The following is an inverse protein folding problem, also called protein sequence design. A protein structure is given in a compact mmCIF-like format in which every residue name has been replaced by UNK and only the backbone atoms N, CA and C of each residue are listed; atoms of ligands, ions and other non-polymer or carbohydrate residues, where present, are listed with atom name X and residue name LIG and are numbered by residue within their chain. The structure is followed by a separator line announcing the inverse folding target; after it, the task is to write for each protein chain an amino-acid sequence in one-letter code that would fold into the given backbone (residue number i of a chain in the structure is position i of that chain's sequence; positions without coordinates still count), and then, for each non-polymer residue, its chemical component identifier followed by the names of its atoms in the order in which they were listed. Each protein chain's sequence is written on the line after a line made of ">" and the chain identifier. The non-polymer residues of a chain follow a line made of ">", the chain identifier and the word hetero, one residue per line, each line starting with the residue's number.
data_IF_305923958261
#
_entry.id   IF_305923958261
#
_cell.length_a   1.000
_cell.length_b   1.000
_cell.length_c   1.000
_cell.angle_alpha   90.00
_cell.angle_beta   90.00
_cell.angle_gamma   90.00
#
_symmetry.space_group_name_H-M   'P 1'
#
loop_
_entity.id
_entity.type
_entity.pdbx_description
1 polymer ?
#
# COMPACT_ATOMS: atom_id res chain seq x y z
N UNK A 1 -26.64 -72.21 -51.47
CA UNK A 1 -26.18 -71.54 -50.08
C UNK A 1 -25.12 -71.03 -49.62
N UNK A 2 -23.61 -71.90 -50.12
CA UNK A 2 -22.21 -71.74 -49.64
C UNK A 2 -21.84 -70.71 -50.80
N UNK A 3 -22.13 -70.36 -51.83
CA UNK A 3 -22.22 -68.98 -52.79
C UNK A 3 -22.46 -67.55 -52.35
N UNK A 4 -24.05 -67.56 -52.05
CA UNK A 4 -24.69 -66.25 -51.39
C UNK A 4 -23.84 -66.05 -50.28
N UNK A 5 -23.09 -67.23 -49.04
CA UNK A 5 -22.76 -66.91 -47.74
C UNK A 5 -21.43 -65.91 -48.03
N UNK A 6 -20.70 -66.43 -49.20
CA UNK A 6 -19.02 -65.64 -49.69
C UNK A 6 -18.92 -64.62 -50.16
N UNK A 7 -19.97 -63.91 -50.94
CA UNK A 7 -20.76 -62.85 -51.44
C UNK A 7 -20.93 -61.88 -50.54
N UNK A 8 -22.31 -62.19 -49.74
CA UNK A 8 -22.27 -61.60 -48.61
C UNK A 8 -20.96 -60.96 -47.24
N UNK A 9 -20.23 -61.97 -47.11
CA UNK A 9 -18.74 -61.93 -46.55
C UNK A 9 -18.36 -60.80 -47.33
N UNK A 10 -17.87 -61.00 -48.51
CA UNK A 10 -17.35 -60.23 -49.26
C UNK A 10 -17.54 -58.72 -49.98
N UNK A 11 -18.93 -58.70 -49.70
CA UNK A 11 -19.25 -57.07 -49.63
C UNK A 11 -19.07 -56.37 -48.38
N UNK A 12 -19.58 -57.46 -47.65
CA UNK A 12 -19.46 -56.84 -45.68
C UNK A 12 -17.48 -56.46 -45.70
N UNK A 13 -16.54 -57.34 -46.10
CA UNK A 13 -15.17 -57.11 -46.50
C UNK A 13 -14.84 -55.83 -47.15
N UNK A 14 -15.43 -55.23 -48.19
CA UNK A 14 -15.23 -54.17 -49.14
C UNK A 14 -15.97 -53.16 -48.56
N UNK A 15 -17.38 -53.03 -47.53
CA UNK A 15 -17.50 -51.88 -47.26
C UNK A 15 -16.69 -51.04 -46.17
N UNK A 16 -16.32 -52.42 -45.21
CA UNK A 16 -15.72 -52.26 -43.59
C UNK A 16 -13.88 -52.02 -44.16
N UNK A 17 -13.52 -52.19 -45.63
CA UNK A 17 -12.27 -51.71 -45.69
C UNK A 17 -12.38 -50.38 -46.58
N UNK A 18 -14.15 -49.92 -46.90
CA UNK A 18 -14.06 -48.91 -47.50
C UNK A 18 -13.76 -47.69 -46.74
N UNK A 19 -14.80 -47.88 -45.75
CA UNK A 19 -14.92 -46.84 -44.39
C UNK A 19 -13.45 -46.67 -43.73
N UNK A 20 -12.69 -47.63 -43.83
CA UNK A 20 -11.51 -47.73 -43.11
C UNK A 20 -10.40 -46.77 -43.86
N UNK A 21 -10.68 -47.02 -45.10
CA UNK A 21 -9.86 -46.17 -46.11
C UNK A 21 -10.16 -44.40 -46.15
N UNK A 22 -11.55 -44.02 -46.03
CA UNK A 22 -11.83 -43.26 -45.29
C UNK A 22 -11.39 -42.09 -44.24
N UNK A 23 -10.97 -43.26 -43.13
CA UNK A 23 -10.62 -42.76 -41.87
C UNK A 23 -9.30 -42.47 -42.44
N UNK A 24 -8.52 -43.13 -42.87
CA UNK A 24 -6.97 -42.90 -42.98
C UNK A 24 -6.47 -42.12 -44.00
N UNK A 25 -7.39 -41.70 -44.74
CA UNK A 25 -7.12 -40.66 -45.90
C UNK A 25 -7.93 -39.46 -45.97
N UNK A 26 -7.33 -38.19 -46.21
CA UNK A 26 -8.38 -37.28 -46.48
C UNK A 26 -9.36 -37.25 -48.04
N UNK A 27 -10.37 -36.73 -47.75
CA UNK A 27 -11.25 -37.52 -49.37
C UNK A 27 -10.13 -37.00 -50.67
N UNK A 28 -9.49 -35.50 -50.31
CA UNK A 28 -8.36 -35.33 -51.44
C UNK A 28 -7.46 -35.75 -51.24
N UNK A 29 -6.71 -37.20 -50.41
CA UNK A 29 -5.86 -37.90 -50.64
C UNK A 29 -6.42 -38.78 -51.57
N UNK A 30 -7.65 -39.53 -51.61
CA UNK A 30 -8.55 -40.05 -52.67
C UNK A 30 -9.10 -40.07 -54.15
N UNK A 31 -8.92 -38.48 -53.77
CA UNK A 31 -9.01 -38.21 -54.84
C UNK A 31 -8.40 -38.33 -56.71
N UNK A 32 -7.12 -39.22 -56.27
CA UNK A 32 -6.34 -39.65 -57.62
C UNK A 32 -7.05 -41.05 -57.78
N UNK A 33 -7.94 -41.28 -57.15
CA UNK A 33 -8.52 -42.69 -57.05
C UNK A 33 -9.96 -42.88 -57.13
N UNK A 34 -10.75 -42.16 -58.51
CA UNK A 34 -12.06 -41.93 -58.34
C UNK A 34 -13.20 -42.85 -58.78
N UNK A 35 -12.35 -44.40 -59.03
CA UNK A 35 -13.48 -45.73 -59.19
C UNK A 35 -13.64 -46.25 -57.54
N UNK A 36 -12.62 -45.68 -57.01
CA UNK A 36 -12.92 -46.23 -55.39
C UNK A 36 -13.70 -45.44 -54.36
N UNK A 37 -13.81 -44.09 -54.80
CA UNK A 37 -14.62 -43.32 -54.34
C UNK A 37 -16.15 -43.45 -54.68
N UNK A 38 -16.06 -43.61 -56.16
CA UNK A 38 -17.75 -44.40 -57.02
C UNK A 38 -18.32 -45.69 -55.84
N UNK A 39 -17.27 -46.40 -55.81
CA UNK A 39 -17.65 -47.47 -55.02
C UNK A 39 -18.26 -46.94 -53.86
N UNK A 40 -17.41 -46.60 -52.90
CA UNK A 40 -17.99 -45.84 -51.55
C UNK A 40 -19.13 -45.31 -51.57
N UNK A 41 -19.67 -44.25 -52.28
CA UNK A 41 -20.77 -43.96 -52.59
C UNK A 41 -21.72 -44.87 -53.02
N UNK A 42 -21.59 -46.23 -53.61
CA UNK A 42 -23.00 -46.93 -54.36
C UNK A 42 -22.92 -48.25 -52.80
N UNK A 43 -22.25 -48.20 -52.22
CA UNK A 43 -22.07 -48.59 -50.42
C UNK A 43 -22.77 -47.89 -49.68
N UNK A 44 -22.59 -46.35 -49.66
CA UNK A 44 -23.26 -45.69 -48.87
C UNK A 44 -24.64 -45.39 -48.80
N UNK A 45 -24.62 -45.41 -50.28
CA UNK A 45 -25.93 -45.23 -51.15
C UNK A 45 -27.50 -46.17 -49.91
N UNK A 46 -28.07 -45.07 -49.58
CA UNK A 46 -29.33 -45.93 -48.34
C UNK A 46 -30.20 -45.94 -49.43
N UNK A 47 -30.42 -45.85 -50.66
CA UNK A 47 -31.21 -46.28 -51.55
C UNK A 47 -31.13 -47.74 -52.11
N UNK A 48 -30.12 -48.98 -51.64
CA UNK A 48 -29.61 -49.76 -51.53
C UNK A 48 -29.26 -50.45 -53.25
N UNK A 49 -28.31 -49.81 -53.63
CA UNK A 49 -27.50 -49.98 -54.81
C UNK A 49 -26.66 -50.76 -55.14
N UNK A 50 -26.00 -51.19 -53.65
CA UNK A 50 -25.26 -52.25 -53.31
C UNK A 50 -26.00 -53.75 -53.72
N UNK A 51 -27.26 -53.62 -53.84
CA UNK A 51 -28.08 -54.65 -54.50
C UNK A 51 -27.72 -55.57 -55.76
N UNK A 52 -27.36 -54.65 -56.45
CA UNK A 52 -26.69 -55.30 -58.04
C UNK A 52 -25.70 -55.55 -57.79
N UNK A 53 -24.54 -55.35 -56.87
CA UNK A 53 -23.59 -56.87 -56.62
C UNK A 53 -23.97 -58.19 -56.28
N UNK A 54 -24.89 -58.13 -55.52
CA UNK A 54 -25.28 -59.79 -55.45
C UNK A 54 -25.69 -60.53 -57.38
N UNK A 55 -25.95 -59.38 -57.67
CA UNK A 55 -26.70 -59.62 -59.00
C UNK A 55 -25.97 -60.03 -60.43
N UNK A 56 -24.23 -59.91 -60.10
CA UNK A 56 -22.94 -59.78 -60.81
C UNK A 56 -23.31 -60.97 -61.64
N UNK A 57 -23.37 -61.66 -62.51
CA UNK A 57 -22.82 -62.68 -63.53
C UNK A 57 -21.49 -63.40 -63.25
N UNK A 58 -20.46 -62.65 -62.84
CA UNK A 58 -19.51 -63.15 -62.43
C UNK A 58 -18.80 -62.17 -61.11
N UNK A 59 -18.72 -63.27 -60.01
CA UNK A 59 -18.55 -62.47 -58.99
C UNK A 59 -17.17 -62.51 -58.36
N UNK A 60 -15.92 -63.16 -59.57
CA UNK A 60 -14.37 -63.32 -59.21
C UNK A 60 -14.16 -61.95 -58.92
N UNK A 61 -14.56 -61.35 -59.62
CA UNK A 61 -13.71 -59.54 -59.46
C UNK A 61 -14.38 -58.97 -58.19
N UNK A 62 -15.46 -59.31 -57.69
CA UNK A 62 -15.80 -59.01 -56.11
C UNK A 62 -15.27 -59.61 -54.98
N UNK A 63 -15.03 -61.02 -55.58
CA UNK A 63 -14.21 -61.77 -54.53
C UNK A 63 -12.82 -60.99 -54.17
N UNK A 64 -12.00 -61.11 -55.36
CA UNK A 64 -10.85 -60.66 -55.34
C UNK A 64 -10.73 -59.48 -54.83
N UNK A 65 -11.64 -58.12 -55.34
CA UNK A 65 -11.34 -57.30 -54.79
C UNK A 65 -11.73 -57.32 -52.97
N UNK A 66 -13.14 -58.24 -52.59
CA UNK A 66 -12.44 -58.79 -50.94
C UNK A 66 -11.37 -58.83 -50.78
N UNK A 67 -10.84 -59.83 -51.21
CA UNK A 67 -9.30 -60.29 -50.57
C UNK A 67 -7.95 -59.39 -50.70
N UNK A 68 -8.26 -58.41 -51.92
CA UNK A 68 -7.01 -57.36 -51.87
C UNK A 68 -7.02 -56.58 -50.71
N UNK A 69 -8.85 -56.00 -50.39
CA UNK A 69 -9.33 -54.91 -49.15
C UNK A 69 -8.78 -55.98 -48.08
N UNK A 70 -8.75 -57.10 -48.27
CA UNK A 70 -8.65 -57.91 -46.74
C UNK A 70 -6.81 -58.06 -46.09
N UNK A 71 -6.16 -57.79 -47.39
CA UNK A 71 -5.02 -57.95 -47.03
C UNK A 71 -4.45 -56.44 -47.25
N UNK A 72 -4.95 -55.92 -47.25
CA UNK A 72 -4.76 -54.06 -47.57
C UNK A 72 -4.88 -53.59 -45.58
N UNK A 73 -6.16 -54.14 -45.30
CA UNK A 73 -6.21 -53.85 -43.95
C UNK A 73 -5.50 -54.67 -42.99
N UNK A 74 -4.76 -55.76 -43.52
CA UNK A 74 -4.01 -56.62 -42.13
C UNK A 74 -2.64 -56.05 -42.40
N UNK A 75 -1.90 -55.13 -43.69
CA UNK A 75 -0.91 -54.81 -43.69
C UNK A 75 -0.64 -53.37 -44.05
N UNK A 76 -1.34 -53.13 -44.32
CA UNK A 76 -1.87 -51.43 -44.68
C UNK A 76 -0.46 -50.92 -45.44
N UNK A 77 -0.58 -50.76 -47.09
CA UNK A 77 0.18 -50.71 -47.96
C UNK A 77 -0.28 -50.31 -49.26
N UNK A 78 0.16 -48.74 -49.37
CA UNK A 78 -0.02 -47.59 -50.20
C UNK A 78 -0.11 -48.25 -52.00
N UNK A 79 0.98 -49.27 -52.08
CA UNK A 79 1.08 -49.95 -53.26
C UNK A 79 0.05 -50.69 -53.85
N UNK A 80 -1.04 -51.14 -52.76
CA UNK A 80 -2.22 -51.95 -52.91
C UNK A 80 -3.14 -51.00 -53.89
N UNK A 81 -3.29 -49.74 -53.71
CA UNK A 81 -4.26 -48.69 -54.10
C UNK A 81 -4.66 -48.37 -55.37
N UNK A 82 -3.28 -48.53 -56.53
CA UNK A 82 -3.43 -48.38 -58.41
C UNK A 82 -4.72 -49.91 -58.33
N UNK A 83 -4.04 -50.94 -57.60
CA UNK A 83 -5.11 -52.49 -57.71
C UNK A 83 -6.14 -52.71 -57.62
N UNK A 84 -6.50 -51.89 -56.38
CA UNK A 84 -8.06 -51.68 -55.62
C UNK A 84 -8.69 -50.73 -56.54
N UNK A 85 -8.17 -49.58 -57.40
CA UNK A 85 -8.74 -48.78 -58.51
C UNK A 85 -8.71 -49.03 -59.40
N UNK A 86 -8.24 -50.13 -60.14
CA UNK A 86 -8.40 -51.12 -61.42
C UNK A 86 -9.76 -52.27 -60.96
N UNK A 87 -9.39 -52.84 -59.99
CA UNK A 87 -10.76 -53.69 -59.29
C UNK A 87 -11.81 -53.16 -59.50
N UNK A 88 -11.73 -52.10 -58.76
CA UNK A 88 -12.89 -51.16 -58.53
C UNK A 88 -14.03 -50.95 -59.95
N UNK A 89 -12.73 -50.15 -60.76
CA UNK A 89 -13.39 -49.76 -62.42
C UNK A 89 -14.24 -51.15 -63.08
N UNK A 90 -13.18 -52.42 -63.39
CA UNK A 90 -13.94 -53.17 -63.40
C UNK A 90 -15.44 -53.81 -62.65
N UNK A 91 -15.53 -53.24 -61.57
CA UNK A 91 -16.76 -53.92 -60.73
C UNK A 91 -17.58 -52.80 -61.22
N UNK A 92 -17.31 -51.62 -61.27
CA UNK A 92 -18.33 -50.80 -61.76
C UNK A 92 -19.04 -51.03 -63.29
N UNK A 93 -18.25 -50.92 -64.25
CA UNK A 93 -18.17 -51.97 -65.32
C UNK A 93 -19.43 -52.87 -66.07
N UNK A 94 -18.98 -53.83 -64.84
CA UNK A 94 -20.09 -54.74 -64.49
C UNK A 94 -21.31 -54.45 -63.93
N UNK A 95 -21.48 -53.62 -63.16
CA UNK A 95 -22.73 -53.30 -62.28
C UNK A 95 -23.36 -52.11 -63.12
N UNK A 96 -22.64 -51.95 -64.19
CA UNK A 96 -23.35 -50.88 -64.56
C UNK A 96 -24.15 -51.94 -66.02
N UNK A 97 -23.53 -52.77 -66.66
CA UNK A 97 -24.23 -53.54 -67.33
C UNK A 97 -25.65 -54.40 -66.50
N UNK A 98 -25.04 -54.69 -65.46
CA UNK A 98 -26.47 -55.45 -64.27
C UNK A 98 -27.56 -54.49 -64.16
N UNK A 99 -26.93 -53.37 -63.98
CA UNK A 99 -28.32 -51.95 -64.22
C UNK A 99 -29.16 -52.27 -65.11
N UNK A 100 -28.50 -52.07 -66.22
CA UNK A 100 -29.33 -51.60 -67.57
C UNK A 100 -30.65 -53.47 -67.77
N UNK A 101 -29.71 -54.61 -67.34
CA UNK A 101 -30.87 -55.63 -67.34
C UNK A 101 -31.68 -55.77 -66.24
N UNK A 102 -32.04 -55.07 -65.49
CA UNK A 102 -32.76 -55.31 -64.04
C UNK A 102 -34.03 -54.72 -63.99
N UNK A 103 -34.49 -54.63 -64.82
CA UNK A 103 -36.43 -54.56 -65.18
C UNK A 103 -37.10 -55.35 -64.60
N UNK A 104 -36.63 -57.06 -64.70
CA UNK A 104 -37.22 -58.14 -64.30
C UNK A 104 -37.09 -58.76 -63.29
N UNK A 105 -36.70 -58.43 -62.17
CA UNK A 105 -36.12 -59.32 -61.05
C UNK A 105 -37.23 -58.71 -59.69
N UNK A 106 -38.30 -58.78 -59.47
CA UNK A 106 -38.78 -58.97 -58.01
C UNK A 106 -38.73 -60.34 -57.93
N UNK A 107 -38.42 -61.26 -56.92
CA UNK A 107 -38.92 -62.26 -55.99
C UNK A 107 -38.03 -62.56 -54.84
N UNK A 108 -36.33 -63.09 -55.38
CA UNK A 108 -36.43 -64.36 -54.83
C UNK A 108 -35.58 -64.50 -53.74
N UNK A 109 -34.77 -63.23 -53.00
CA UNK A 109 -33.32 -62.96 -52.50
C UNK A 109 -33.54 -61.92 -50.58
N UNK A 110 -34.79 -61.32 -50.77
CA UNK A 110 -35.08 -60.84 -49.55
C UNK A 110 -34.06 -60.70 -48.17
N UNK A 111 -34.36 -62.14 -47.66
CA UNK A 111 -33.86 -62.46 -46.74
C UNK A 111 -32.54 -62.10 -46.13
N UNK A 112 -32.12 -62.29 -46.81
CA UNK A 112 -30.42 -62.04 -46.98
C UNK A 112 -30.24 -60.79 -46.81
N UNK A 113 -30.70 -59.71 -47.46
CA UNK A 113 -30.66 -58.20 -47.60
C UNK A 113 -30.84 -57.67 -46.38
N UNK A 114 -32.36 -58.28 -46.04
CA UNK A 114 -32.37 -57.67 -44.59
C UNK A 114 -31.28 -57.65 -43.44
N UNK A 115 -31.01 -59.28 -43.69
CA UNK A 115 -29.87 -59.47 -42.68
C UNK A 115 -28.40 -58.77 -42.60
N UNK A 116 -28.29 -58.67 -43.65
CA UNK A 116 -27.17 -57.74 -44.08
C UNK A 116 -26.90 -56.37 -44.06
N UNK A 117 -28.31 -55.66 -44.15
CA UNK A 117 -28.65 -54.40 -43.67
C UNK A 117 -28.76 -54.39 -42.40
N UNK A 118 -28.76 -55.20 -41.62
CA UNK A 118 -29.25 -54.80 -40.09
C UNK A 118 -27.90 -54.54 -39.64
N UNK A 119 -26.69 -55.96 -39.95
CA UNK A 119 -25.29 -55.75 -39.91
C UNK A 119 -24.40 -54.59 -40.16
N UNK A 120 -24.64 -54.45 -41.03
CA UNK A 120 -23.87 -52.82 -41.78
C UNK A 120 -24.32 -52.04 -40.77
N UNK A 121 -25.64 -51.54 -40.81
CA UNK A 121 -25.88 -51.01 -39.24
C UNK A 121 -25.57 -51.01 -38.08
N UNK A 122 -25.07 -51.79 -37.66
CA UNK A 122 -24.84 -52.19 -36.51
C UNK A 122 -23.03 -52.02 -35.91
N UNK A 123 -22.45 -51.98 -36.97
CA UNK A 123 -21.06 -51.94 -37.27
C UNK A 123 -21.13 -50.32 -37.43
N UNK A 124 -21.98 -49.20 -38.33
CA UNK A 124 -21.88 -47.95 -37.94
C UNK A 124 -21.85 -47.36 -37.46
N UNK A 125 -23.11 -48.25 -36.37
CA UNK A 125 -23.46 -47.55 -34.90
C UNK A 125 -22.59 -47.69 -33.86
N UNK A 126 -21.74 -48.93 -33.36
CA UNK A 126 -20.50 -49.19 -33.35
C UNK A 126 -18.92 -48.46 -33.51
N UNK A 127 -19.17 -47.98 -34.59
CA UNK A 127 -17.71 -47.47 -34.96
C UNK A 127 -17.86 -45.47 -34.20
N UNK A 128 -19.32 -45.04 -34.62
CA UNK A 128 -19.56 -43.61 -33.82
C UNK A 128 -19.51 -43.87 -32.56
N UNK A 129 -19.85 -44.92 -31.85
CA UNK A 129 -19.79 -44.61 -30.83
C UNK A 129 -18.37 -45.10 -29.93
N UNK A 130 -17.75 -45.66 -30.58
CA UNK A 130 -15.99 -45.87 -30.45
C UNK A 130 -15.38 -44.55 -30.64
N UNK A 131 -15.53 -43.86 -31.13
CA UNK A 131 -15.07 -42.69 -31.67
C UNK A 131 -15.46 -41.47 -30.68
N UNK A 132 -17.28 -41.39 -30.37
CA UNK A 132 -17.62 -40.52 -29.37
C UNK A 132 -16.63 -40.42 -27.63
N UNK A 133 -16.49 -42.04 -27.53
CA UNK A 133 -15.74 -42.39 -26.42
C UNK A 133 -14.13 -42.37 -26.34
N UNK A 134 -13.74 -42.47 -27.43
CA UNK A 134 -11.88 -41.62 -27.74
C UNK A 134 -12.25 -40.36 -27.81
N UNK A 135 -13.20 -39.20 -27.99
CA UNK A 135 -13.24 -37.94 -27.58
C UNK A 135 -13.67 -37.88 -25.92
N UNK A 136 -14.22 -38.55 -25.94
CA UNK A 136 -14.51 -37.88 -24.55
C UNK A 136 -13.83 -38.41 -23.46
N UNK A 137 -12.76 -39.09 -23.57
CA UNK A 137 -11.37 -39.71 -22.92
C UNK A 137 -10.48 -38.98 -23.34
N UNK A 138 -10.19 -38.02 -24.26
CA UNK A 138 -9.20 -37.02 -24.23
C UNK A 138 -9.56 -35.92 -23.64
N UNK A 139 -10.84 -35.48 -23.80
CA UNK A 139 -11.32 -33.96 -23.12
C UNK A 139 -11.48 -34.50 -21.16
N UNK A 140 -11.91 -35.86 -21.13
CA UNK A 140 -11.62 -35.80 -19.61
C UNK A 140 -10.29 -35.78 -19.11
N UNK A 141 -8.91 -36.14 -19.73
CA UNK A 141 -7.56 -36.16 -19.33
C UNK A 141 -6.74 -34.61 -19.38
N UNK A 142 -8.03 -33.58 -20.67
CA UNK A 142 -7.54 -32.16 -20.69
C UNK A 142 -7.98 -31.74 -19.45
N UNK A 143 -9.27 -32.28 -18.80
CA UNK A 143 -9.97 -31.83 -17.70
C UNK A 143 -9.13 -31.86 -16.23
N UNK A 144 -8.32 -33.05 -16.08
CA UNK A 144 -7.75 -33.37 -15.50
C UNK A 144 -6.61 -32.75 -14.91
N UNK A 145 -5.80 -32.53 -16.29
CA UNK A 145 -4.85 -31.62 -16.36
C UNK A 145 -4.78 -30.22 -16.28
N UNK A 146 -6.24 -29.83 -16.21
CA UNK A 146 -6.47 -28.23 -15.66
C UNK A 146 -6.95 -28.56 -14.54
N UNK A 147 -7.09 -29.45 -13.62
CA UNK A 147 -7.50 -29.46 -12.23
C UNK A 147 -6.02 -29.76 -11.55
N UNK A 148 -5.50 -30.19 -12.10
CA UNK A 148 -4.04 -30.32 -11.23
C UNK A 148 -3.32 -28.92 -11.53
N UNK A 149 -3.22 -28.30 -12.91
CA UNK A 149 -2.80 -26.95 -12.72
C UNK A 149 -3.25 -26.06 -11.73
N UNK A 150 -4.64 -25.86 -12.01
CA UNK A 150 -5.44 -24.86 -10.83
C UNK A 150 -5.68 -25.01 -9.69
N UNK A 151 -4.83 -26.17 -9.35
CA UNK A 151 -4.49 -26.88 -7.44
C UNK A 151 -3.36 -26.34 -6.96
N UNK A 152 -2.19 -26.55 -8.04
CA UNK A 152 -0.71 -25.67 -8.33
C UNK A 152 -1.14 -24.27 -7.94
N UNK A 153 -1.79 -23.37 -8.70
CA UNK A 153 -1.89 -22.07 -8.72
C UNK A 153 -3.03 -21.95 -7.54
N UNK A 154 -3.49 -22.00 -6.91
CA UNK A 154 -4.21 -22.07 -5.71
C UNK A 154 -3.21 -22.62 -4.57
N UNK A 155 -2.14 -23.08 -4.47
CA UNK A 155 -1.41 -23.70 -3.41
C UNK A 155 -0.21 -22.02 -3.18
N UNK A 156 0.23 -22.16 -4.13
CA UNK A 156 1.27 -21.05 -4.76
C UNK A 156 0.48 -19.34 -4.34
N UNK A 157 -0.94 -19.51 -5.27
CA UNK A 157 -1.73 -18.15 -4.22
C UNK A 157 -1.69 -18.19 -2.92
N UNK A 158 -1.86 -18.96 -2.46
CA UNK A 158 -2.69 -19.08 -0.99
C UNK A 158 -0.99 -18.92 -0.07
N UNK A 159 -0.24 -19.62 -0.49
CA UNK A 159 1.53 -19.34 -0.13
C UNK A 159 1.84 -17.62 -0.23
N UNK A 160 1.86 -16.99 -0.93
CA UNK A 160 1.81 -15.80 -1.21
C UNK A 160 0.96 -14.94 -0.69
N UNK A 161 -0.59 -15.47 -0.20
CA UNK A 161 -1.32 -14.55 0.69
C UNK A 161 -0.78 -14.65 2.23
N UNK A 162 0.04 -15.85 2.79
CA UNK A 162 0.81 -16.14 3.61
C UNK A 162 1.54 -15.41 4.30
N UNK A 163 2.60 -15.46 3.46
CA UNK A 163 3.83 -14.36 3.04
C UNK A 163 3.20 -12.79 3.17
N UNK A 164 1.98 -12.56 2.20
CA UNK A 164 1.79 -10.93 2.51
C UNK A 164 1.12 -10.51 3.99
N UNK A 165 0.50 -11.45 4.68
CA UNK A 165 -0.17 -11.56 6.11
C UNK A 165 1.09 -11.53 6.91
N UNK A 166 2.29 -11.95 6.73
CA UNK A 166 2.99 -11.92 7.47
C UNK A 166 4.22 -10.69 7.38
N UNK A 167 4.27 -10.60 6.16
CA UNK A 167 4.76 -9.09 5.91
C UNK A 167 3.92 -7.60 6.47
N UNK A 168 2.80 -7.93 6.55
CA UNK A 168 1.93 -6.71 7.00
C UNK A 168 2.23 -7.30 8.37
N UNK A 169 2.21 -8.20 9.40
CA UNK A 169 1.81 -8.33 10.93
C UNK A 169 3.26 -7.79 11.40
N UNK A 170 4.56 -7.69 10.37
CA UNK A 170 5.48 -7.32 10.63
C UNK A 170 5.57 -5.77 10.26
N UNK A 171 4.93 -5.28 9.24
CA UNK A 171 5.42 -3.53 8.94
C UNK A 171 3.67 -3.07 10.19
N UNK A 172 3.41 -3.62 10.91
CA UNK A 172 2.41 -3.13 12.08
C UNK A 172 3.31 -3.08 13.04
N UNK A 173 4.44 -4.30 13.24
CA UNK A 173 4.96 -4.12 14.77
C UNK A 173 6.30 -3.14 14.42
N UNK A 174 6.69 -2.83 13.04
CA UNK A 174 7.45 -1.93 12.64
C UNK A 174 6.66 -0.33 13.08
N UNK A 175 5.93 -0.20 12.38
CA UNK A 175 5.25 1.03 12.53
C UNK A 175 4.72 1.67 14.31
N UNK A 176 4.73 0.43 15.54
CA UNK A 176 4.11 0.74 16.86
C UNK A 176 5.65 0.78 17.16
N UNK A 177 7.03 0.25 17.03
CA UNK A 177 8.21 0.43 17.34
C UNK A 177 8.58 1.84 17.21
N UNK A 178 8.73 2.18 15.44
CA UNK A 178 8.85 3.45 15.06
C UNK A 178 7.88 4.70 15.66
N UNK A 179 6.60 4.66 15.60
CA UNK A 179 5.40 4.96 16.66
C UNK A 179 6.61 5.56 18.07
N UNK A 180 6.80 4.92 18.62
CA UNK A 180 7.09 4.85 20.16
C UNK A 180 8.48 5.17 20.44
N UNK A 181 9.93 5.15 19.78
CA UNK A 181 10.89 5.92 18.64
C UNK A 181 10.12 7.23 18.97
N UNK A 182 9.74 7.42 17.70
CA UNK A 182 9.55 8.69 17.40
C UNK A 182 8.75 9.91 18.55
N UNK A 183 8.04 9.10 18.75
CA UNK A 183 7.31 9.97 20.54
C UNK A 183 8.37 10.16 21.78
N UNK A 184 9.41 9.09 22.01
CA UNK A 184 10.30 9.06 22.84
C UNK A 184 11.53 10.25 22.88
N UNK A 185 11.83 10.50 21.16
CA UNK A 185 12.71 11.14 20.87
C UNK A 185 12.42 12.79 20.52
N UNK A 186 11.54 12.83 20.24
CA UNK A 186 10.58 13.93 19.74
C UNK A 186 10.42 14.68 21.37
N UNK A 187 9.68 13.70 22.13
CA UNK A 187 9.36 14.63 23.51
C UNK A 187 11.09 14.77 24.34
N UNK A 188 11.83 14.15 24.26
CA UNK A 188 13.11 14.11 24.33
C UNK A 188 13.93 15.49 24.36
N UNK A 189 13.87 15.81 22.68
CA UNK A 189 14.09 16.78 22.40
C UNK A 189 13.32 18.25 22.51
N UNK A 190 11.74 17.65 22.54
CA UNK A 190 11.06 19.26 23.05
C UNK A 190 11.49 19.58 24.48
N UNK A 191 12.16 18.25 25.46
CA UNK A 191 12.33 19.28 26.82
C UNK A 191 13.77 19.60 26.60
N UNK A 192 14.65 18.97 25.96
CA UNK A 192 15.94 19.60 25.95
C UNK A 192 16.05 21.24 25.57
N UNK A 193 15.21 21.26 24.64
CA UNK A 193 14.88 22.59 23.86
C UNK A 193 14.31 23.95 24.92
N UNK A 194 13.72 23.44 25.60
CA UNK A 194 12.92 23.97 26.94
C UNK A 194 13.54 24.17 27.77
N UNK A 195 14.56 23.21 28.58
CA UNK A 195 15.83 23.53 29.42
C UNK A 195 17.06 24.91 28.98
N UNK A 196 17.13 24.24 27.97
CA UNK A 196 17.96 25.36 27.23
C UNK A 196 17.75 26.91 27.21
N UNK A 197 16.44 27.03 27.12
CA UNK A 197 15.69 28.27 27.17
C UNK A 197 15.73 28.57 28.40
N UNK A 198 15.75 27.74 29.62
CA UNK A 198 15.58 27.79 30.92
C UNK A 198 17.16 27.78 31.44
N UNK A 199 18.19 27.38 30.80
CA UNK A 199 19.68 27.64 31.58
C UNK A 199 19.74 29.01 30.85
N UNK A 200 19.64 29.55 29.35
CA UNK A 200 19.78 30.81 28.76
C UNK A 200 18.90 31.97 29.58
N UNK A 201 18.11 31.82 29.59
CA UNK A 201 17.32 32.36 30.34
C UNK A 201 17.50 33.09 31.91
N UNK A 202 17.84 32.11 32.66
CA UNK A 202 18.44 32.05 34.36
C UNK A 202 19.93 32.87 34.42
N UNK A 203 20.63 32.13 33.24
CA UNK A 203 22.31 33.25 32.63
C UNK A 203 21.66 34.84 32.53
N UNK A 204 20.79 34.97 31.77
CA UNK A 204 20.29 36.45 31.95
C UNK A 204 20.00 36.89 33.34
N UNK A 205 18.95 36.45 33.78
CA UNK A 205 18.33 36.99 34.74
C UNK A 205 19.67 37.03 36.03
N UNK A 206 20.84 36.44 36.09
CA UNK A 206 21.43 36.26 37.03
C UNK A 206 22.57 37.83 36.99
N UNK A 207 22.95 37.83 35.23
CA UNK A 207 23.60 39.04 34.59
C UNK A 207 23.12 40.33 35.29
N UNK A 208 21.66 40.27 35.04
CA UNK A 208 20.99 41.70 35.40
C UNK A 208 21.15 41.77 37.01
N UNK A 209 20.90 40.81 37.86
CA UNK A 209 20.97 40.68 39.40
C UNK A 209 22.17 41.03 39.92
N UNK A 210 23.09 40.63 39.26
CA UNK A 210 24.61 40.94 39.10
C UNK A 210 25.25 42.38 39.29
N UNK A 211 24.58 42.62 37.89
CA UNK A 211 24.33 44.24 37.83
C UNK A 211 23.92 45.47 38.44
N UNK A 212 22.77 45.32 39.35
CA UNK A 212 21.81 45.59 40.19
C UNK A 212 23.12 45.77 41.43
N UNK A 213 23.24 43.98 41.62
CA UNK A 213 23.92 44.18 43.09
C UNK A 213 25.11 45.42 42.96
N UNK A 214 25.83 45.48 42.18
CA UNK A 214 26.90 46.18 41.60
C UNK A 214 26.50 47.63 41.90
N UNK A 215 25.49 48.31 41.09
CA UNK A 215 25.37 49.58 41.78
C UNK A 215 24.75 50.00 43.06
N UNK A 216 23.87 48.78 43.42
CA UNK A 216 23.89 48.74 45.39
C UNK A 216 25.28 49.11 45.80
N UNK A 217 26.12 48.27 45.10
CA UNK A 217 27.06 48.13 46.61
C UNK A 217 28.25 49.74 46.04
N UNK A 218 28.17 49.92 45.05
CA UNK A 218 28.63 51.55 44.87
C UNK A 218 27.97 52.67 45.42
N UNK A 219 26.46 52.79 45.60
CA UNK A 219 25.97 53.48 46.26
C UNK A 219 25.93 53.93 47.67
N UNK A 220 26.43 52.08 48.47
CA UNK A 220 25.90 51.87 49.60
C UNK A 220 27.65 52.08 50.11
N UNK A 221 28.28 51.81 49.57
CA UNK A 221 30.22 52.60 49.56
C UNK A 221 30.44 54.47 49.54
N UNK A 222 29.76 55.00 48.68
CA UNK A 222 29.19 56.32 48.63
C UNK A 222 28.37 56.93 49.83
N UNK A 223 27.26 56.18 50.43
CA UNK A 223 26.64 56.71 51.46
C UNK A 223 27.62 56.15 53.03
N UNK A 224 27.99 55.34 53.16
CA UNK A 224 28.62 54.71 54.33
C UNK A 224 29.91 56.05 54.43
N UNK A 225 30.94 56.42 52.69
CA UNK A 225 31.87 57.15 52.75
C UNK A 225 31.26 58.78 53.25
N UNK A 226 29.91 59.03 52.74
CA UNK A 226 29.47 60.34 52.93
C UNK A 226 29.18 60.63 54.00
N UNK A 227 28.11 59.41 55.17
CA UNK A 227 28.09 59.67 56.63
C UNK A 227 29.67 59.79 57.64
N UNK A 228 30.81 58.40 57.28
CA UNK A 228 31.79 58.49 57.83
C UNK A 228 32.35 60.18 57.96
N UNK A 229 32.61 60.92 56.34
CA UNK A 229 32.65 62.31 56.67
C UNK A 229 32.35 63.21 57.63
N UNK A 230 31.00 62.81 57.50
CA UNK A 230 29.85 63.72 58.28
C UNK A 230 30.21 63.69 60.32
N UNK A 231 30.78 62.28 60.30
CA UNK A 231 30.96 61.79 61.55
C UNK A 231 32.25 62.48 61.82
N UNK A 232 33.14 61.95 60.85
CA UNK A 232 34.48 62.64 61.21
C UNK A 232 34.76 64.24 61.51
N UNK A 233 33.67 65.19 60.54
CA UNK A 233 33.64 66.49 60.90
C UNK A 233 33.00 67.00 62.54
N UNK A 234 31.81 65.92 62.50
CA UNK A 234 31.25 66.48 63.55
C UNK A 234 32.18 66.12 65.18
N UNK A 235 33.21 64.85 64.79
CA UNK A 235 33.72 64.47 65.86
C UNK A 235 35.11 66.03 66.18
N UNK A 236 35.54 66.01 64.71
CA UNK A 236 36.57 67.29 65.29
C UNK A 236 35.89 68.45 65.84
N UNK A 237 34.57 68.88 65.40
CA UNK A 237 34.12 69.97 66.06
C UNK A 237 33.02 69.88 67.04
N UNK A 238 33.24 68.99 67.85
CA UNK A 238 33.04 68.13 69.22
C UNK A 238 34.15 68.76 70.12
N UNK A 239 35.47 68.75 69.41
CA UNK A 239 36.41 68.82 70.25
C UNK A 239 36.70 70.41 70.76
N UNK A 240 36.26 71.19 69.93
CA UNK A 240 36.69 72.43 69.81
C UNK A 240 35.67 73.50 70.45
N UNK A 241 34.11 72.84 70.03
CA UNK A 241 33.25 73.69 70.59
C UNK A 241 32.16 72.78 71.29
N UNK A 242 31.13 73.10 73.03
CA UNK A 242 29.99 72.47 73.23
C UNK A 242 29.11 72.29 72.78
N UNK A 243 28.74 71.96 71.78
CA UNK A 243 27.75 72.46 70.97
C UNK A 243 27.44 71.13 70.07
N UNK A 244 26.58 70.36 70.17
CA UNK A 244 26.09 69.47 68.52
C UNK A 244 25.33 70.43 67.85
N UNK A 245 25.72 71.08 66.54
CA UNK A 245 24.76 71.34 65.37
C UNK A 245 25.14 70.05 64.53
N UNK A 246 23.97 69.68 64.31
CA UNK A 246 23.28 68.61 62.90
C UNK A 246 22.59 69.63 62.31
N UNK A 247 23.92 70.07 61.40
CA UNK A 247 23.18 71.11 60.20
C UNK A 247 22.30 69.83 59.20
N UNK A 248 21.07 69.27 59.44
CA UNK A 248 20.17 68.98 58.66
C UNK A 248 19.91 70.66 57.26
N UNK A 249 20.91 70.73 56.81
CA UNK A 249 20.64 71.57 55.67
C UNK A 249 19.83 70.99 54.90
N UNK A 250 19.09 71.74 53.70
CA UNK A 250 18.55 71.72 53.13
C UNK A 250 19.42 71.20 51.92
N UNK A 251 20.64 71.49 51.66
CA UNK A 251 21.55 70.95 51.12
C UNK A 251 21.70 69.49 50.89
N UNK A 252 21.69 68.33 52.40
CA UNK A 252 21.99 67.16 52.88
C UNK A 252 20.52 66.58 52.17
N UNK A 253 19.36 66.99 52.66
CA UNK A 253 17.70 66.05 52.15
C UNK A 253 17.64 66.21 50.52
N UNK A 254 18.35 67.51 49.56
CA UNK A 254 18.84 67.13 48.31
C UNK A 254 19.55 65.77 48.04
N UNK A 255 20.74 65.95 48.56
CA UNK A 255 21.71 64.96 48.22
C UNK A 255 20.96 63.32 48.38
N UNK A 256 20.30 63.41 49.59
CA UNK A 256 19.63 62.25 49.91
C UNK A 256 19.00 61.64 48.80
N UNK A 257 17.90 62.68 48.45
CA UNK A 257 17.13 62.39 47.63
C UNK A 257 17.56 62.07 46.13
N UNK A 258 18.84 62.84 45.61
CA UNK A 258 19.79 62.30 44.36
C UNK A 258 20.31 61.18 44.77
N UNK A 259 20.15 60.88 45.62
CA UNK A 259 20.75 59.36 46.19
C UNK A 259 20.23 58.23 45.68
N UNK A 260 18.87 58.25 46.23
CA UNK A 260 17.57 57.86 45.61
C UNK A 260 17.11 57.66 44.88
N UNK A 261 17.39 58.46 44.15
CA UNK A 261 16.91 58.85 42.29
C UNK A 261 18.04 57.98 41.53
N UNK A 262 19.83 57.88 42.11
CA UNK A 262 20.10 56.72 41.39
C UNK A 262 20.16 55.51 41.58
N UNK A 263 19.30 54.83 42.95
CA UNK A 263 18.93 53.66 42.71
C UNK A 263 17.61 53.02 41.42
N UNK A 264 17.12 53.99 40.89
CA UNK A 264 15.79 53.43 39.70
C UNK A 264 16.51 52.64 38.50
N UNK A 265 17.80 52.72 38.24
CA UNK A 265 18.29 51.81 37.24
C UNK A 265 18.32 50.50 37.92
N UNK A 266 19.03 50.32 39.34
CA UNK A 266 19.20 48.96 39.95
C UNK A 266 18.08 48.40 40.38
N UNK A 267 16.87 49.09 40.80
CA UNK A 267 15.71 48.60 40.71
C UNK A 267 14.63 47.76 39.64
N UNK A 268 15.49 48.70 38.14
CA UNK A 268 14.37 48.31 37.16
C UNK A 268 15.57 47.21 36.85
N UNK A 269 16.62 47.03 36.79
CA UNK A 269 17.56 45.77 36.48
C UNK A 269 17.32 44.86 37.61
N UNK A 270 16.37 44.97 38.85
CA UNK A 270 16.14 43.89 39.76
C UNK A 270 14.78 43.20 39.45
N UNK A 271 13.85 44.24 38.59
CA UNK A 271 12.93 43.98 38.39
C UNK A 271 13.09 43.03 36.66
N UNK A 272 13.87 43.54 35.83
CA UNK A 272 14.23 42.43 34.67
C UNK A 272 14.83 41.17 34.48
N UNK A 273 15.49 41.11 35.79
CA UNK A 273 16.01 40.00 36.69
C UNK A 273 15.02 38.82 37.25
N UNK A 274 14.16 39.69 38.02
CA UNK A 274 12.81 38.55 37.87
C UNK A 274 11.72 37.98 36.83
N UNK A 275 11.72 39.07 35.52
CA UNK A 275 11.31 39.13 34.82
C UNK A 275 11.41 37.68 33.99
N UNK A 276 12.85 37.49 33.86
CA UNK A 276 13.29 36.36 33.03
C UNK A 276 13.67 35.21 33.74
N UNK A 277 13.56 35.52 35.44
CA UNK A 277 13.34 34.12 36.06
C UNK A 277 12.08 33.74 35.41
N UNK A 278 10.76 34.74 36.20
CA UNK A 278 9.86 34.29 35.83
C UNK A 278 9.35 33.16 34.12
N UNK A 279 10.08 33.88 33.67
CA UNK A 279 10.07 33.21 32.24
C UNK A 279 10.48 31.78 31.98
N UNK A 280 11.79 31.56 32.69
CA UNK A 280 12.34 30.72 32.43
C UNK A 280 11.75 29.32 33.49
N UNK A 281 11.05 29.53 34.83
CA UNK A 281 9.84 28.76 35.12
C UNK A 281 9.22 28.28 34.18
N UNK A 282 8.14 29.08 33.63
CA UNK A 282 7.53 28.98 33.15
C UNK A 282 7.96 28.28 31.40
N UNK A 283 8.82 28.23 30.84
CA UNK A 283 9.53 27.63 29.85
C UNK A 283 9.93 25.97 30.68
N UNK A 284 10.76 26.03 31.87
CA UNK A 284 10.54 24.77 32.31
C UNK A 284 9.37 23.99 32.40
N UNK A 285 8.50 24.73 33.11
CA UNK A 285 7.10 23.99 33.13
C UNK A 285 6.63 23.43 32.33
N UNK A 286 6.55 24.15 31.10
CA UNK A 286 5.97 23.99 30.13
C UNK A 286 6.44 22.71 28.92
N UNK A 287 8.08 22.99 29.36
CA UNK A 287 9.27 21.41 28.53
C UNK A 287 8.35 20.24 29.46
N UNK A 288 8.39 20.41 30.69
CA UNK A 288 7.98 19.19 31.34
C UNK A 288 6.62 18.40 31.02
N UNK A 289 5.75 19.74 30.67
CA UNK A 289 4.31 19.14 30.44
C UNK A 289 4.07 18.58 29.27
N UNK A 290 4.79 19.15 28.05
CA UNK A 290 4.64 18.61 26.89
C UNK A 290 5.21 17.88 26.76
N UNK A 291 6.49 16.88 27.51
CA UNK A 291 7.58 16.08 27.60
C UNK A 291 6.69 14.75 28.21
N UNK A 292 5.93 15.01 29.14
CA UNK A 292 4.85 14.16 30.18
C UNK A 292 3.48 13.77 29.05
N UNK A 293 3.52 14.95 28.54
CA UNK A 293 1.68 14.86 27.74
C UNK A 293 1.55 13.33 26.98
N UNK A 294 2.51 13.00 26.14
CA UNK A 294 2.24 12.05 25.49
C UNK A 294 1.94 10.22 26.40
N UNK A 295 2.38 9.99 27.54
CA UNK A 295 2.27 9.28 28.84
C UNK A 295 0.45 9.53 29.27
N UNK A 296 0.04 10.77 29.18
CA UNK A 296 -1.33 10.65 29.45
C UNK A 296 -2.08 10.32 28.75
N UNK A 297 -1.89 10.97 26.94
CA UNK A 297 -2.53 10.78 25.75
C UNK A 297 -2.85 9.17 25.52
N UNK A 298 -1.88 8.58 25.87
CA UNK A 298 -1.62 7.08 25.26
C UNK A 298 -2.93 6.46 26.37
N UNK A 299 -3.46 7.02 27.34
CA UNK A 299 -4.74 6.47 28.49
C UNK A 299 -6.15 6.64 27.89
N UNK A 300 -6.21 7.30 27.05
CA UNK A 300 -7.63 8.26 26.72
C UNK A 300 -7.82 7.23 24.64
N UNK A 301 -9.06 6.54 24.60
CA UNK A 301 -9.81 6.66 23.41
C UNK A 301 -9.86 7.93 22.53
N UNK A 302 -9.75 7.48 20.99
CA UNK A 302 -9.17 8.11 20.11
C UNK A 302 -9.58 9.60 19.79
N UNK A 303 -11.25 9.31 20.23
CA UNK A 303 -12.19 10.50 20.18
C UNK A 303 -11.33 11.85 21.28
N UNK A 304 -11.48 11.64 22.66
CA UNK A 304 -10.56 12.18 23.60
C UNK A 304 -8.95 12.54 23.28
N UNK A 305 -8.64 11.87 22.84
CA UNK A 305 -7.35 12.15 22.47
C UNK A 305 -7.03 13.16 21.39
N UNK A 306 -8.26 13.43 20.49
CA UNK A 306 -7.94 14.54 19.35
C UNK A 306 -8.75 15.86 20.29
N UNK A 307 -9.70 16.21 20.77
CA UNK A 307 -10.20 17.01 21.85
C UNK A 307 -9.07 17.66 22.88
N UNK A 308 -8.04 16.82 23.30
CA UNK A 308 -7.00 17.21 24.39
C UNK A 308 -5.64 17.90 23.82
N UNK A 309 -5.85 17.07 22.89
CA UNK A 309 -4.51 18.03 21.60
C UNK A 309 -5.03 19.27 20.86
N UNK A 310 -6.06 19.53 20.47
CA UNK A 310 -6.87 20.57 20.46
C UNK A 310 -7.00 21.74 21.62
N UNK A 311 -7.10 21.40 23.03
CA UNK A 311 -7.23 22.01 24.19
C UNK A 311 -5.40 22.42 24.49
N UNK A 312 -5.18 21.65 24.39
CA UNK A 312 -3.10 21.90 24.95
C UNK A 312 -2.71 22.86 23.71
N UNK A 313 -2.83 22.60 22.48
CA UNK A 313 -2.64 23.21 21.29
C UNK A 313 -2.99 24.91 21.02
N UNK A 314 -4.69 25.22 21.80
CA UNK A 314 -4.58 26.59 21.96
C UNK A 314 -3.97 27.12 23.62
N UNK A 315 -3.58 26.39 24.48
CA UNK A 315 -2.84 26.57 25.48
C UNK A 315 -1.57 26.85 25.16
N UNK A 316 -0.77 26.10 24.54
CA UNK A 316 0.65 26.08 24.30
C UNK A 316 1.06 27.30 23.35
N UNK A 317 0.47 27.35 22.09
CA UNK A 317 0.19 27.99 21.24
C UNK A 317 -0.36 29.20 20.91
N UNK A 318 -0.93 29.69 21.57
CA UNK A 318 -1.56 31.01 22.11
C UNK A 318 -1.08 32.07 23.27
N UNK A 319 -0.17 31.20 24.20
CA UNK A 319 0.44 32.06 25.20
C UNK A 319 2.03 32.31 25.17
N UNK A 320 1.91 33.90 24.79
CA UNK A 320 2.97 34.39 24.91
C UNK A 320 3.74 34.85 26.29
N UNK A 321 5.01 33.83 26.16
CA UNK A 321 5.54 33.74 27.28
C UNK A 321 5.67 35.12 28.57
N UNK A 322 5.78 36.20 27.99
CA UNK A 322 6.01 37.59 28.23
C UNK A 322 4.59 38.17 28.74
N UNK A 323 3.24 37.47 28.74
CA UNK A 323 2.13 38.30 28.81
C UNK A 323 1.71 37.36 30.25
N UNK A 324 2.02 38.11 31.16
CA UNK A 324 0.96 37.72 32.41
C UNK A 324 -0.31 38.97 32.99
N UNK A 325 -1.12 38.84 32.46
CA UNK A 325 -2.33 39.52 32.46
C UNK A 325 -2.58 39.67 33.67
N UNK A 326 -2.33 38.56 34.89
CA UNK A 326 -2.69 38.73 36.08
C UNK A 326 -1.76 39.63 37.03
N UNK A 327 -0.48 39.49 36.54
CA UNK A 327 0.59 40.52 36.88
C UNK A 327 0.42 42.42 36.83
N UNK A 328 -0.38 42.61 35.90
CA UNK A 328 -0.94 43.84 35.26
C UNK A 328 -1.28 44.72 36.81
N UNK A 329 -1.88 44.07 37.99
CA UNK A 329 -2.28 45.11 39.17
C UNK A 329 -1.37 45.63 40.32
N UNK A 330 -0.22 44.65 39.78
CA UNK A 330 0.58 44.74 41.20
C UNK A 330 2.12 45.98 40.59
N UNK A 331 2.24 45.55 39.15
CA UNK A 331 3.05 46.20 38.17
C UNK A 331 2.86 47.70 37.65
N UNK A 332 1.94 47.77 38.43
CA UNK A 332 1.63 49.50 37.77
C UNK A 332 1.88 50.13 38.56
N UNK A 333 1.28 49.70 40.43
CA UNK A 333 1.95 50.48 41.20
C UNK A 333 3.87 51.00 41.27
N UNK A 334 4.57 49.82 40.81
CA UNK A 334 6.16 50.25 40.67
C UNK A 334 6.17 50.89 38.97
N UNK A 335 5.46 50.66 38.27
CA UNK A 335 5.89 51.60 37.21
C UNK A 335 5.59 53.06 37.32
N UNK A 336 4.49 53.31 38.28
CA UNK A 336 4.13 54.75 38.54
C UNK A 336 5.18 55.05 39.57
N UNK A 337 5.72 53.95 40.37
CA UNK A 337 6.86 54.33 41.34
C UNK A 337 8.06 54.63 40.40
N UNK A 338 8.59 54.16 39.37
CA UNK A 338 9.18 55.01 38.82
C UNK A 338 9.20 55.85 37.81
N UNK A 339 8.17 56.06 37.13
CA UNK A 339 8.06 57.29 37.11
C UNK A 339 7.68 58.36 37.64
N UNK A 340 7.07 57.97 39.15
CA UNK A 340 7.08 59.11 40.35
C UNK A 340 8.57 59.59 40.44
N UNK A 341 9.51 58.66 40.69
CA UNK A 341 11.09 58.63 41.24
C UNK A 341 11.50 59.88 40.20
N UNK A 342 11.17 59.07 38.69
CA UNK A 342 11.55 59.88 37.26
C UNK A 342 11.37 61.45 37.89
N UNK A 343 9.96 61.52 37.42
CA UNK A 343 9.57 62.78 37.86
C UNK A 343 10.23 63.62 38.82
N UNK A 344 10.31 63.42 40.56
CA UNK A 344 10.86 64.05 41.13
C UNK A 344 12.37 64.13 41.25
N UNK A 345 13.21 63.16 40.19
CA UNK A 345 14.19 63.32 39.99
C UNK A 345 14.45 64.74 39.15
N UNK A 346 13.48 64.83 38.00
CA UNK A 346 13.07 66.36 37.24
C UNK A 346 13.45 67.51 37.85
N UNK A 347 12.39 67.43 38.89
CA UNK A 347 12.23 68.58 39.50
C UNK A 347 13.40 68.75 40.46
N UNK A 348 13.94 67.90 41.33
CA UNK A 348 15.20 68.45 41.49
C UNK A 348 16.68 68.45 40.97
N UNK A 349 16.27 68.15 39.90
CA UNK A 349 17.44 68.93 38.49
C UNK A 349 16.80 70.28 38.47
N UNK A 350 15.79 70.52 38.04
CA UNK A 350 15.39 71.54 37.98
C UNK A 350 15.60 73.15 39.29
N UNK A 351 15.27 72.20 40.14
CA UNK A 351 15.41 73.44 41.82
C UNK A 351 16.78 73.84 41.84
N UNK A 352 17.97 72.51 41.59
CA UNK A 352 18.93 72.80 41.55
C UNK A 352 19.75 73.63 40.95
N UNK A 353 19.31 73.75 39.65
CA UNK A 353 19.51 74.90 38.59
C UNK A 353 19.37 75.99 39.25
N UNK A 354 17.52 76.50 39.59
CA UNK A 354 17.77 77.66 40.07
C UNK A 354 18.23 78.05 41.46
N UNK A 355 18.68 77.16 42.67
CA UNK A 355 19.30 77.76 43.38
C UNK A 355 20.92 77.72 43.27
N UNK A 356 21.68 77.59 41.88
CA UNK A 356 22.83 77.73 41.36
C UNK A 356 22.97 78.85 40.57
N UNK A 357 21.63 79.74 39.97
CA UNK A 357 21.55 80.68 39.71
C UNK A 357 21.44 82.12 40.88
N UNK A 358 20.54 82.14 42.12
CA UNK A 358 20.52 82.42 43.04
C UNK A 358 21.74 82.76 43.77
N UNK A 359 22.23 81.53 44.10
CA UNK A 359 24.05 81.65 44.53
C UNK A 359 25.21 82.05 43.68
N UNK A 360 24.89 82.58 42.59
CA UNK A 360 25.61 83.22 41.28
C UNK A 360 25.50 84.68 40.66
N UNK A 361 24.43 85.24 41.17
CA UNK A 361 23.99 87.01 41.61
C UNK A 361 24.30 87.37 43.04
#
# INVERSE_FOLDING_TARGET
>A
MSTNKNISDAIKEIYVSLHFLEEKYSLAGLEKYPHIIKIFKEFDDSDKEWRYFYKLENHTVLLDLASIFRNFLANFRDDLLPRIEELSKKLLSQLVSVRSQSAVFQGYEIDCEEILQNRLRYIHLSEELAFSLKRCRTELKDLENKIDKVEDQRKETLSSYKDANLLISELKTKKELLNKITDEVTNSEIKKLYDEIYMEEILIANKYRNWALGIFLIIGIILIFGFLNVSIQNWNHLRDSNYIYIPLDWGSLVKTLMLFSLTTPAWYLARESSKHRQVAYKARMLGTELSSFPLYAREFKDEDRLELRKILADRFFGQELYNDSKASSNSDNSLEQIKLLNEANKVLAESLKIKKVAEGS
#
